data_IF_880712436853
#
_entry.id   IF_880712436853
#
_cell.length_a   1.000
_cell.length_b   1.000
_cell.length_c   1.000
_cell.angle_alpha   90.00
_cell.angle_beta   90.00
_cell.angle_gamma   90.00
#
_symmetry.space_group_name_H-M   'P 1'
#
loop_
_entity.id
_entity.type
_entity.pdbx_description
1 polymer ?
#
# COMPACT_ATOMS: atom_id res chain seq x y z
N UNK A 1 7.88 -16.60 4.19
CA UNK A 1 9.63 -15.47 3.99
C UNK A 1 9.44 -14.12 3.07
N UNK A 2 9.51 -15.02 2.07
CA UNK A 2 10.00 -14.26 0.49
C UNK A 2 8.97 -12.90 0.24
N UNK A 3 7.90 -13.20 0.30
CA UNK A 3 6.94 -11.50 0.51
C UNK A 3 7.68 -10.88 1.28
N UNK A 4 7.45 -11.29 2.17
CA UNK A 4 7.75 -10.02 3.57
C UNK A 4 9.09 -9.58 2.90
N UNK A 5 9.99 -10.13 2.45
CA UNK A 5 11.79 -9.82 2.22
C UNK A 5 11.45 -8.72 1.29
N UNK A 6 10.53 -8.99 -0.19
CA UNK A 6 10.52 -8.22 -0.85
C UNK A 6 9.59 -7.18 -0.62
N UNK A 7 8.74 -7.40 -0.06
CA UNK A 7 7.66 -5.89 0.55
C UNK A 7 8.83 -4.73 1.25
N UNK A 8 9.71 -5.50 2.27
CA UNK A 8 10.95 -4.55 3.12
C UNK A 8 11.79 -3.84 2.03
N UNK A 9 11.86 -4.44 0.70
CA UNK A 9 13.30 -3.92 0.10
C UNK A 9 12.84 -2.32 -0.52
N UNK A 10 11.16 -3.21 -0.90
CA UNK A 10 10.42 -2.02 -1.57
C UNK A 10 9.56 -0.99 -1.02
N UNK A 11 9.63 -0.65 0.48
CA UNK A 11 9.45 0.03 1.16
C UNK A 11 10.23 0.29 1.80
N UNK A 12 11.92 -0.07 1.95
CA UNK A 12 13.14 0.58 2.78
C UNK A 12 12.87 0.16 4.29
N UNK A 13 11.87 -0.79 4.71
CA UNK A 13 11.81 -1.02 6.00
C UNK A 13 13.11 -1.84 6.65
N UNK A 14 13.09 -1.59 7.66
CA UNK A 14 13.79 -2.40 8.21
C UNK A 14 13.52 -2.89 9.70
N UNK A 15 13.71 -4.30 10.04
CA UNK A 15 13.56 -4.78 11.25
C UNK A 15 14.04 -4.07 12.61
N UNK A 16 13.33 -3.58 13.62
CA UNK A 16 13.64 -3.00 14.97
C UNK A 16 13.65 -4.09 15.70
N UNK A 17 12.73 -4.72 16.40
CA UNK A 17 13.16 -5.25 17.36
C UNK A 17 13.69 -7.30 17.11
N UNK A 18 14.20 -7.90 17.65
CA UNK A 18 15.03 -9.22 17.87
C UNK A 18 13.88 -9.38 19.17
N UNK A 19 13.29 -9.25 19.55
CA UNK A 19 12.28 -9.95 20.81
C UNK A 19 11.88 -11.41 20.68
N UNK A 20 12.72 -12.34 21.37
CA UNK A 20 12.85 -14.18 21.39
C UNK A 20 11.43 -14.45 21.98
N UNK A 21 10.35 -15.48 21.64
CA UNK A 21 9.76 -16.20 22.73
C UNK A 21 10.48 -17.64 23.54
N UNK A 22 10.16 -17.75 24.10
CA UNK A 22 9.97 -18.64 25.35
C UNK A 22 10.79 -19.90 24.11
N UNK A 23 10.67 -20.14 22.96
CA UNK A 23 11.15 -21.31 22.09
C UNK A 23 12.34 -20.36 21.04
N UNK A 24 13.15 -19.58 21.53
CA UNK A 24 14.05 -18.81 20.61
C UNK A 24 13.86 -18.45 19.61
N UNK A 25 12.00 -17.91 19.42
CA UNK A 25 11.78 -17.75 18.06
C UNK A 25 11.75 -15.96 18.09
N UNK A 26 11.69 -15.62 17.03
CA UNK A 26 11.12 -14.16 16.44
C UNK A 26 10.16 -14.19 15.99
N UNK A 27 8.68 -13.75 16.42
CA UNK A 27 7.36 -14.21 15.68
C UNK A 27 6.64 -12.50 15.33
N UNK A 28 6.86 -11.85 16.14
CA UNK A 28 6.04 -10.54 16.01
C UNK A 28 7.30 -9.54 15.58
N UNK A 29 6.72 -8.69 14.48
CA UNK A 29 7.96 -7.55 13.95
C UNK A 29 7.53 -6.75 13.71
N UNK A 30 8.52 -5.65 14.30
CA UNK A 30 8.15 -4.15 13.87
C UNK A 30 9.22 -3.94 12.78
N UNK A 31 8.70 -3.75 11.69
CA UNK A 31 9.45 -3.40 10.77
C UNK A 31 9.08 -1.52 10.33
N UNK A 32 10.19 -0.94 10.34
CA UNK A 32 9.96 0.42 10.04
C UNK A 32 11.38 1.29 9.35
N UNK A 33 11.00 2.18 8.56
CA UNK A 33 12.25 3.32 7.84
C UNK A 33 13.05 4.14 9.04
N UNK A 34 12.09 4.31 10.42
CA UNK A 34 12.26 5.57 10.90
C UNK A 34 13.02 4.97 11.85
N UNK A 35 13.91 6.20 11.19
CA UNK A 35 15.49 6.26 12.40
C UNK A 35 15.51 6.60 13.59
N UNK A 36 16.30 6.14 14.91
CA UNK A 36 15.99 6.37 16.39
C UNK A 36 14.41 5.81 16.84
N UNK A 37 13.88 4.83 16.08
CA UNK A 37 12.78 3.92 16.92
C UNK A 37 13.21 3.02 18.06
N UNK A 38 13.03 2.87 19.16
CA UNK A 38 13.63 2.41 20.26
C UNK A 38 12.64 1.48 20.57
N UNK A 39 12.53 0.14 21.22
CA UNK A 39 12.38 -0.75 21.14
C UNK A 39 12.21 -1.64 22.98
N UNK A 40 11.62 -1.72 23.56
CA UNK A 40 12.12 -2.66 25.08
C UNK A 40 10.79 -3.42 25.28
N UNK A 41 11.30 -4.37 26.03
CA UNK A 41 10.38 -5.29 26.85
C UNK A 41 9.26 -4.37 27.51
N UNK A 42 7.92 -5.02 27.82
CA UNK A 42 6.97 -4.50 28.91
C UNK A 42 6.14 -5.19 29.36
N UNK A 43 5.69 -4.95 30.39
CA UNK A 43 4.83 -5.72 31.24
C UNK A 43 3.66 -6.16 30.69
N UNK A 44 2.92 -7.08 30.60
CA UNK A 44 1.90 -7.82 30.17
C UNK A 44 0.43 -7.25 30.89
N UNK A 45 -0.52 -6.56 30.41
CA UNK A 45 -2.02 -5.84 30.72
C UNK A 45 -2.52 -6.69 31.23
N UNK A 46 -2.34 -7.78 30.52
CA UNK A 46 -3.35 -9.50 30.91
C UNK A 46 -2.43 -10.82 31.17
N UNK A 47 -2.86 -11.69 31.03
CA UNK A 47 -2.00 -13.23 31.22
C UNK A 47 -1.22 -13.34 29.76
N UNK A 48 0.32 -13.61 29.82
CA UNK A 48 1.54 -13.80 28.98
C UNK A 48 1.20 -14.18 27.84
N UNK A 49 0.75 -14.36 26.83
CA UNK A 49 1.35 -15.14 25.59
C UNK A 49 2.91 -15.56 25.48
N UNK A 50 3.22 -17.41 25.54
CA UNK A 50 4.44 -17.79 25.72
C UNK A 50 5.33 -17.44 24.27
N UNK A 51 4.21 -17.51 23.13
CA UNK A 51 4.49 -17.41 21.91
C UNK A 51 5.05 -16.10 22.00
N UNK A 52 4.37 -14.68 22.35
CA UNK A 52 4.47 -13.23 21.92
C UNK A 52 4.32 -12.54 22.96
N UNK A 53 6.01 -12.31 23.38
CA UNK A 53 5.94 -11.81 24.24
C UNK A 53 5.60 -10.46 24.48
N UNK A 54 5.28 -9.49 25.12
CA UNK A 54 4.52 -7.88 25.01
C UNK A 54 6.46 -7.28 24.99
N UNK A 55 5.92 -6.25 24.19
CA UNK A 55 6.89 -5.08 23.72
C UNK A 55 6.05 -3.61 23.60
N UNK A 56 7.01 -2.53 24.32
CA UNK A 56 6.55 -1.19 23.68
C UNK A 56 7.98 -0.61 22.53
N UNK A 57 7.06 0.19 21.85
CA UNK A 57 8.38 0.69 21.35
C UNK A 57 8.24 2.40 20.96
N UNK A 58 9.05 2.97 20.45
CA UNK A 58 8.55 4.63 20.22
C UNK A 58 9.09 5.21 18.58
N UNK A 59 8.28 5.74 18.17
CA UNK A 59 8.87 5.88 17.17
C UNK A 59 8.69 7.50 17.07
N UNK A 60 10.44 8.04 17.11
CA UNK A 60 10.17 9.59 16.70
C UNK A 60 9.22 9.94 15.62
N UNK A 61 8.25 10.86 15.63
CA UNK A 61 7.63 11.84 14.63
C UNK A 61 8.70 12.92 14.35
N UNK A 62 9.77 12.93 13.58
CA UNK A 62 10.33 14.60 13.37
C UNK A 62 9.03 15.33 12.82
N UNK A 63 9.21 16.72 12.91
CA UNK A 63 8.17 17.69 12.85
C UNK A 63 7.70 17.62 11.41
N UNK A 64 6.53 16.36 11.19
CA UNK A 64 5.95 17.30 9.73
C UNK A 64 5.10 18.02 9.51
N UNK A 65 6.21 19.34 8.84
CA UNK A 65 4.79 20.29 8.62
C UNK A 65 3.56 19.58 8.47
N UNK A 66 2.83 20.54 9.28
CA UNK A 66 0.67 20.37 8.89
C UNK A 66 1.14 20.65 7.42
N UNK A 67 1.37 19.59 6.63
CA UNK A 67 1.19 19.74 5.54
C UNK A 67 -0.79 19.16 5.90
N UNK A 68 -1.69 20.18 5.58
CA UNK A 68 -3.26 19.82 5.16
C UNK A 68 -3.07 19.14 4.27
N UNK A 69 -2.93 17.97 4.10
CA UNK A 69 -3.39 17.04 3.01
C UNK A 69 -5.22 17.23 3.34
N UNK A 70 -5.08 18.13 1.54
CA UNK A 70 -6.69 17.92 1.38
C UNK A 70 -7.48 16.70 1.61
N UNK A 71 -7.47 16.77 2.56
CA UNK A 71 -8.66 15.42 2.67
C UNK A 71 -9.90 14.84 1.78
N UNK A 72 -9.49 15.16 -0.01
CA UNK A 72 -10.46 14.41 -0.36
C UNK A 72 -9.59 14.60 -1.53
N UNK A 73 -8.89 13.59 -1.47
CA UNK A 73 -8.36 12.83 -2.55
C UNK A 73 -9.65 12.10 -3.05
N UNK A 74 -10.18 12.38 -3.93
CA UNK A 74 -11.78 12.08 -4.66
C UNK A 74 -11.08 10.60 -5.48
N UNK A 75 -11.21 9.62 -4.69
CA UNK A 75 -11.03 8.30 -4.96
C UNK A 75 -12.51 7.78 -5.78
N UNK A 76 -12.44 6.97 -6.45
CA UNK A 76 -13.24 6.64 -7.82
C UNK A 76 -14.12 5.49 -7.30
N UNK A 77 -15.41 5.54 -7.07
CA UNK A 77 -16.41 4.68 -6.15
C UNK A 77 -16.79 3.84 -6.97
N UNK A 78 -15.88 2.70 -7.25
CA UNK A 78 -16.12 1.76 -7.95
C UNK A 78 -17.36 1.23 -7.57
N UNK A 79 -17.92 0.81 -6.62
CA UNK A 79 -19.14 0.31 -6.56
C UNK A 79 -20.12 0.68 -7.26
N UNK A 80 -20.60 2.27 -7.49
CA UNK A 80 -21.58 3.07 -8.51
C UNK A 80 -21.17 3.25 -9.79
N UNK A 81 -20.20 2.60 -10.21
CA UNK A 81 -19.63 3.02 -11.63
C UNK A 81 -20.61 1.90 -12.58
N UNK A 82 -21.06 2.83 -13.81
CA UNK A 82 -21.89 2.56 -14.76
C UNK A 82 -21.20 1.79 -15.35
N UNK A 83 -20.79 0.17 -15.28
CA UNK A 83 -20.35 -0.56 -16.48
C UNK A 83 -20.94 -1.20 -17.74
N UNK A 84 -22.35 -0.53 -17.71
CA UNK A 84 -22.91 -1.27 -19.00
C UNK A 84 -22.76 -0.26 -20.10
N UNK A 85 -23.01 0.75 -19.68
CA UNK A 85 -21.81 2.19 -20.47
C UNK A 85 -20.30 2.22 -20.62
N UNK A 86 -19.49 1.92 -19.77
CA UNK A 86 -18.23 1.53 -19.81
C UNK A 86 -18.02 0.55 -20.86
N UNK A 87 -18.64 -0.37 -20.81
CA UNK A 87 -18.59 -1.36 -21.33
C UNK A 87 -18.82 -1.26 -23.22
N UNK A 88 -19.93 -0.14 -23.23
CA UNK A 88 -20.06 -0.34 -24.09
C UNK A 88 -19.11 0.50 -24.91
N UNK A 89 -19.17 1.56 -24.26
CA UNK A 89 -18.26 2.38 -24.80
C UNK A 89 -16.51 2.19 -25.07
N UNK A 90 -16.10 1.03 -24.12
CA UNK A 90 -14.85 0.54 -24.44
C UNK A 90 -14.49 -0.55 -25.60
N UNK A 91 -15.40 -1.54 -26.24
CA UNK A 91 -16.42 -1.87 -27.08
C UNK A 91 -16.77 -1.46 -28.44
N UNK A 92 -16.45 -0.38 -28.67
CA UNK A 92 -16.79 0.89 -29.71
C UNK A 92 -15.42 1.62 -29.70
N UNK A 93 -14.59 1.59 -28.95
CA UNK A 93 -13.25 1.73 -29.63
C UNK A 93 -12.47 0.85 -30.25
N UNK A 94 -11.94 1.57 -31.25
CA UNK A 94 -11.10 0.92 -32.33
C UNK A 94 -9.44 0.69 -31.64
N UNK A 95 -9.32 -0.83 -31.30
CA UNK A 95 -8.22 -0.82 -30.48
C UNK A 95 -7.38 -1.16 -31.69
N UNK A 96 -7.73 -0.87 -33.08
CA UNK A 96 -6.43 -1.60 -34.05
C UNK A 96 -5.27 -0.67 -34.12
N UNK A 97 -5.68 0.90 -33.47
CA UNK A 97 -5.22 1.49 -33.43
C UNK A 97 -3.50 1.65 -32.65
N UNK A 98 -4.02 1.20 -31.35
CA UNK A 98 -2.56 0.43 -30.59
C UNK A 98 -1.37 -0.07 -31.43
N UNK A 99 -1.70 -1.45 -32.29
CA UNK A 99 -0.81 -2.13 -32.98
C UNK A 99 -0.22 -1.40 -34.05
N UNK A 100 -0.31 -0.14 -34.36
CA UNK A 100 0.11 0.95 -35.46
C UNK A 100 1.29 1.81 -34.64
N UNK A 101 1.23 1.86 -33.14
CA UNK A 101 2.15 2.80 -32.54
C UNK A 101 3.15 1.67 -32.26
N UNK A 102 4.36 2.53 -31.82
CA UNK A 102 5.69 2.64 -30.96
C UNK A 102 4.78 1.80 -29.60
N UNK A 103 5.77 0.52 -28.86
CA UNK A 103 5.16 0.07 -27.78
C UNK A 103 5.00 1.44 -26.16
N UNK A 104 5.64 2.11 -26.24
CA UNK A 104 5.61 3.03 -24.96
C UNK A 104 4.10 3.86 -25.53
N UNK A 105 4.19 4.58 -26.94
CA UNK A 105 3.02 5.32 -27.25
C UNK A 105 1.60 4.67 -27.36
N UNK A 106 1.75 3.48 -27.64
CA UNK A 106 0.53 2.48 -27.19
C UNK A 106 0.05 2.24 -25.93
N UNK A 107 1.15 1.99 -25.27
CA UNK A 107 0.86 1.49 -23.86
C UNK A 107 0.48 2.86 -23.29
N UNK A 108 0.65 4.08 -23.67
CA UNK A 108 0.12 5.34 -23.19
C UNK A 108 -1.34 5.81 -23.54
N UNK A 109 -1.80 5.33 -24.84
CA UNK A 109 -2.58 5.67 -25.63
C UNK A 109 -3.81 4.27 -25.32
N UNK A 110 -3.24 3.37 -24.62
CA UNK A 110 -4.22 2.58 -23.79
C UNK A 110 -4.73 2.97 -21.99
N UNK A 111 -3.67 3.63 -21.43
CA UNK A 111 -3.77 4.03 -20.48
C UNK A 111 -5.10 5.22 -20.33
N UNK A 112 -4.65 6.21 -21.44
CA UNK A 112 -5.40 7.24 -21.30
C UNK A 112 -6.84 6.67 -21.77
N UNK A 113 -7.39 5.93 -22.56
CA UNK A 113 -8.65 5.48 -22.89
C UNK A 113 -9.37 4.58 -21.81
N UNK A 114 -8.56 3.96 -20.80
CA UNK A 114 -9.01 3.37 -20.09
C UNK A 114 -9.19 4.57 -18.45
N UNK A 115 -8.41 5.14 -18.60
CA UNK A 115 -8.60 6.55 -17.47
C UNK A 115 -9.80 7.34 -17.80
N UNK A 116 -9.94 7.92 -18.96
CA UNK A 116 -10.90 8.61 -19.75
C UNK A 116 -12.20 7.66 -19.45
N UNK A 117 -12.28 6.52 -19.49
CA UNK A 117 -13.42 5.42 -19.39
C UNK A 117 -13.95 5.71 -17.80
N UNK A 118 -12.92 5.39 -17.16
CA UNK A 118 -12.82 5.48 -15.58
C UNK A 118 -13.42 6.91 -15.17
N UNK A 119 -12.90 8.32 -15.70
CA UNK A 119 -13.36 9.36 -15.59
C UNK A 119 -14.73 9.83 -16.07
N UNK A 120 -15.42 9.24 -16.69
CA UNK A 120 -16.72 9.29 -17.61
C UNK A 120 -17.38 8.44 -16.42
N UNK A 121 -17.45 7.02 -16.43
CA UNK A 121 -18.15 6.26 -16.20
C UNK A 121 -18.25 5.83 -13.91
N UNK A 122 -17.26 6.01 -13.58
CA UNK A 122 -17.18 5.65 -12.43
C UNK A 122 -17.22 7.11 -11.61
N UNK A 123 -18.39 7.26 -10.79
CA UNK A 123 -18.30 8.76 -9.62
C UNK A 123 -16.85 8.69 -8.93
N UNK A 124 -16.42 9.73 -8.12
CA UNK A 124 -15.51 10.43 -7.55
C UNK A 124 -16.34 10.36 -5.49
#
# INVERSE_FOLDING_TARGET
SRMILENMHLHSLCQKNTLQNAAGNVLDLLLTNVDGTTVRACEPMVDVDVAHPPFDFLIPLSNCPRKHYPTATFSFNFSKGDYAAMNSYLSNFDWSVLSTLPFEEALDKFYSVILNALSQFVPK
#
